data_IF_348234005656
#
_entry.id   IF_348234005656
#
_cell.length_a   1.000
_cell.length_b   1.000
_cell.length_c   1.000
_cell.angle_alpha   90.00
_cell.angle_beta   90.00
_cell.angle_gamma   90.00
#
_symmetry.space_group_name_H-M   'P 1'
#
loop_
_entity.id
_entity.type
_entity.pdbx_description
1 polymer ?
#
# COMPACT_ATOMS: atom_id res chain seq x y z
N UNK A 1 8.67 -22.87 1.71
CA UNK A 1 8.13 -21.66 2.21
C UNK A 1 8.23 -20.32 1.21
N UNK A 2 6.94 -19.23 0.58
CA UNK A 2 7.49 -18.55 -0.11
C UNK A 2 7.97 -17.58 1.33
N UNK A 3 8.74 -16.50 0.39
CA UNK A 3 9.62 -15.74 0.59
C UNK A 3 8.44 -14.10 0.11
N UNK A 4 9.09 -13.05 1.14
CA UNK A 4 8.32 -11.77 0.60
C UNK A 4 9.05 -10.79 1.37
N UNK A 5 9.00 -9.86 0.09
CA UNK A 5 10.07 -8.03 0.47
C UNK A 5 8.80 -7.59 1.47
N UNK A 6 10.19 -7.43 2.67
CA UNK A 6 9.45 -5.89 3.56
C UNK A 6 9.62 -4.83 3.04
N UNK A 7 9.07 -3.55 2.99
CA UNK A 7 8.81 -2.52 2.52
C UNK A 7 8.25 -1.98 4.28
N UNK A 8 9.52 -1.04 4.66
CA UNK A 8 9.05 0.38 5.73
C UNK A 8 9.09 1.32 5.37
N UNK A 9 8.05 2.14 5.36
CA UNK A 9 7.63 3.71 5.00
C UNK A 9 7.32 4.40 5.73
N UNK A 10 7.46 5.75 5.88
CA UNK A 10 7.16 6.69 7.41
C UNK A 10 6.49 8.00 6.74
N UNK A 11 5.58 8.36 6.98
CA UNK A 11 4.82 9.48 6.62
C UNK A 11 4.20 9.70 5.00
N UNK A 12 4.10 8.67 3.91
CA UNK A 12 3.72 8.80 2.74
C UNK A 12 2.16 8.82 2.80
N UNK A 13 1.49 9.48 1.91
CA UNK A 13 0.11 9.69 2.22
C UNK A 13 -0.62 8.69 1.59
N UNK A 14 -1.95 8.07 2.06
CA UNK A 14 -2.66 7.03 1.43
C UNK A 14 -2.72 6.76 -0.42
N UNK A 15 -2.79 8.05 -0.50
CA UNK A 15 -2.87 8.11 -2.12
C UNK A 15 -1.40 7.66 -2.85
N UNK A 16 -0.35 8.18 -2.54
CA UNK A 16 0.65 7.84 -2.80
C UNK A 16 0.77 6.00 -2.57
N UNK A 17 1.10 5.98 -1.05
CA UNK A 17 1.19 4.29 -1.18
C UNK A 17 0.22 3.63 -1.53
N UNK A 18 -1.12 3.67 -2.15
CA UNK A 18 -2.02 2.75 -3.36
C UNK A 18 -0.98 3.27 -4.46
N UNK A 19 -0.59 4.45 -4.76
CA UNK A 19 0.62 4.11 -6.48
C UNK A 19 1.28 3.47 -5.85
N UNK A 20 1.74 3.49 -5.20
CA UNK A 20 3.31 2.40 -4.96
C UNK A 20 3.17 0.94 -4.82
N UNK A 21 1.75 0.30 -4.21
CA UNK A 21 1.30 -0.69 -4.25
C UNK A 21 0.47 -1.14 -6.12
N UNK A 22 0.15 -0.26 -6.64
CA UNK A 22 -0.13 -0.60 -7.62
C UNK A 22 0.88 -0.66 -9.06
N UNK A 23 2.01 0.29 -8.50
CA UNK A 23 2.99 0.13 -9.42
C UNK A 23 3.64 -1.24 -9.34
N UNK A 24 3.97 -1.66 -7.50
CA UNK A 24 4.79 -3.00 -7.51
C UNK A 24 4.12 -3.95 -7.99
N UNK A 25 2.89 -4.06 -7.38
CA UNK A 25 2.15 -5.17 -8.58
C UNK A 25 2.32 -5.46 -9.95
N UNK A 26 2.44 -4.22 -10.84
CA UNK A 26 2.71 -4.29 -12.08
C UNK A 26 4.21 -4.84 -12.47
N UNK A 27 5.08 -4.22 -11.72
CA UNK A 27 6.29 -4.35 -12.20
C UNK A 27 6.99 -5.66 -11.23
N UNK A 28 6.34 -6.76 -10.70
CA UNK A 28 6.93 -7.61 -9.59
C UNK A 28 6.13 -8.56 -9.41
N UNK A 29 5.91 -10.14 -9.54
CA UNK A 29 5.05 -11.05 -9.25
C UNK A 29 5.78 -11.63 -8.13
N UNK A 30 6.35 -11.37 -6.93
CA UNK A 30 6.77 -11.23 -5.75
C UNK A 30 5.97 -10.88 -4.93
N UNK A 31 5.86 -11.31 -3.83
CA UNK A 31 5.35 -11.10 -2.84
C UNK A 31 5.70 -9.94 -1.71
N UNK A 32 4.86 -8.70 -1.50
CA UNK A 32 5.67 -7.18 -0.91
C UNK A 32 4.17 -7.14 0.02
N UNK A 33 4.79 -6.85 1.37
CA UNK A 33 4.63 -6.44 2.66
C UNK A 33 4.97 -4.79 3.02
N UNK A 34 3.95 -3.98 2.62
CA UNK A 34 4.47 -2.82 2.75
C UNK A 34 3.66 -2.12 4.74
N UNK A 35 4.55 -1.76 5.74
CA UNK A 35 4.58 -1.08 6.56
C UNK A 35 4.86 0.58 6.62
N UNK A 36 3.78 1.06 7.03
CA UNK A 36 4.18 3.01 6.20
C UNK A 36 2.81 3.38 7.85
N UNK A 37 3.82 4.17 8.46
CA UNK A 37 4.16 4.59 9.62
C UNK A 37 3.98 6.29 10.08
N UNK A 38 3.29 6.76 11.29
CA UNK A 38 3.09 8.69 11.07
C UNK A 38 2.58 8.86 10.08
N UNK A 39 1.32 8.51 9.47
CA UNK A 39 0.78 9.16 8.62
C UNK A 39 -0.51 9.56 9.32
N UNK A 40 -0.76 10.94 8.43
CA UNK A 40 -2.24 11.86 8.49
C UNK A 40 -3.30 10.79 8.69
N UNK A 41 -4.27 11.10 9.72
CA UNK A 41 -5.54 10.05 9.43
C UNK A 41 -6.37 10.63 7.96
N UNK A 42 -6.74 9.66 7.10
CA UNK A 42 -7.81 9.76 6.13
C UNK A 42 -8.96 8.95 6.02
N UNK A 43 -9.59 9.64 5.56
CA UNK A 43 -10.89 8.36 5.15
C UNK A 43 -10.33 7.72 3.44
N UNK A 44 -11.05 6.41 3.41
CA UNK A 44 -10.64 5.47 2.23
C UNK A 44 -12.19 5.10 2.46
N UNK A 45 -12.47 5.03 1.25
CA UNK A 45 -13.55 4.70 0.60
C UNK A 45 -13.61 3.36 -0.35
N UNK A 46 -14.25 1.60 -0.38
CA UNK A 46 -14.33 1.22 -1.02
C UNK A 46 -15.13 0.96 -2.12
N UNK A 47 -14.53 0.17 -3.12
CA UNK A 47 -15.80 0.31 -4.50
C UNK A 47 -17.18 -0.50 -4.29
N UNK A 48 -17.41 -1.04 -2.75
CA UNK A 48 -18.54 -1.46 -2.45
C UNK A 48 -19.58 -0.51 -1.48
N UNK A 49 -18.88 0.70 -1.05
CA UNK A 49 -19.32 2.28 -0.40
C UNK A 49 -20.90 2.24 -1.48
N UNK A 50 -22.09 2.13 -0.54
CA UNK A 50 -23.23 2.55 -1.17
C UNK A 50 -22.91 4.45 -1.11
N UNK A 51 -24.07 5.58 -1.66
CA UNK A 51 -23.72 6.40 -1.62
C UNK A 51 -24.56 7.07 -0.37
#
# INVERSE_FOLDING_TARGET
MTTFSLLHLSGLPIFEQLQLEEALLRADEGNWCLINSGVPPAIVMGISAKP
#
